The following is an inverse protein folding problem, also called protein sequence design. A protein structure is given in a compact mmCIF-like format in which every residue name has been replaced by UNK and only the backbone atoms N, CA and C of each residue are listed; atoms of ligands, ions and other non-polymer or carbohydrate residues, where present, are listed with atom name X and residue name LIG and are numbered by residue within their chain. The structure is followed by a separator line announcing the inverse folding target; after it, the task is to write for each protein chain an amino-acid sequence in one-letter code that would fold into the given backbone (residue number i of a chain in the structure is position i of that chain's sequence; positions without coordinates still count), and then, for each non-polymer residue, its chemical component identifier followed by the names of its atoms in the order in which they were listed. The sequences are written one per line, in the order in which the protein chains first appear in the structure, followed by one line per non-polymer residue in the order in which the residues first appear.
data_IF_872347827786
#
_entry.id   IF_872347827786
#
_cell.length_a   1.000
_cell.length_b   1.000
_cell.length_c   1.000
_cell.angle_alpha   90.00
_cell.angle_beta   90.00
_cell.angle_gamma   90.00
#
_symmetry.space_group_name_H-M   'P 1'
#
loop_
_entity.id
_entity.type
_entity.pdbx_description
1 polymer ?
#
# COMPACT_ATOMS: atom_id res chain seq x y z
N UNK A 1 8.09 24.21 -24.81
CA UNK A 1 7.47 22.77 -24.90
C UNK A 1 6.71 22.52 -24.47
N UNK A 2 5.42 22.14 -25.17
CA UNK A 2 4.26 21.84 -24.56
C UNK A 2 4.06 20.78 -23.55
N UNK A 3 4.43 20.49 -22.43
CA UNK A 3 4.56 19.58 -21.37
C UNK A 3 2.79 18.84 -21.30
N UNK A 4 2.75 17.46 -22.36
CA UNK A 4 1.76 17.35 -22.75
C UNK A 4 1.64 15.29 -21.75
N UNK A 5 0.94 15.58 -20.94
CA UNK A 5 1.19 14.41 -19.95
C UNK A 5 0.36 13.11 -20.65
N UNK A 6 0.63 12.26 -20.91
CA UNK A 6 0.60 11.20 -22.05
C UNK A 6 -0.60 10.71 -21.00
N UNK A 7 -1.60 10.08 -21.66
CA UNK A 7 -2.92 8.87 -20.63
C UNK A 7 -1.44 8.25 -20.50
N UNK A 8 -2.12 7.45 -19.02
CA UNK A 8 -1.09 6.48 -18.58
C UNK A 8 -0.37 6.91 -17.40
N UNK A 9 1.06 7.86 -17.72
CA UNK A 9 2.05 8.13 -16.95
C UNK A 9 1.59 8.53 -15.70
N UNK A 10 -0.09 9.29 -15.64
CA UNK A 10 -0.21 8.89 -13.85
C UNK A 10 -0.43 7.82 -13.39
N UNK A 11 -0.48 6.52 -14.23
CA UNK A 11 -1.10 5.46 -13.89
C UNK A 11 0.53 4.73 -13.59
N UNK A 12 1.22 5.02 -13.94
CA UNK A 12 2.48 4.40 -14.28
C UNK A 12 3.19 5.05 -12.18
N UNK A 13 3.08 6.56 -12.39
CA UNK A 13 3.56 6.88 -11.45
C UNK A 13 2.96 6.57 -10.39
N UNK A 14 1.70 6.04 -10.30
CA UNK A 14 0.81 5.29 -8.85
C UNK A 14 1.59 4.30 -8.58
N UNK A 15 1.85 3.13 -10.14
CA UNK A 15 2.05 1.91 -10.12
C UNK A 15 3.72 1.90 -8.96
N UNK A 16 4.60 2.80 -10.09
CA UNK A 16 5.92 2.97 -9.37
C UNK A 16 5.67 3.32 -7.77
N UNK A 17 5.01 4.22 -7.38
CA UNK A 17 4.87 4.71 -5.66
C UNK A 17 4.28 3.63 -4.62
N UNK A 18 3.16 2.69 -5.76
CA UNK A 18 2.74 1.69 -4.36
C UNK A 18 4.07 0.61 -4.29
N UNK A 19 4.89 -0.02 -5.60
CA UNK A 19 6.10 -0.63 -5.15
C UNK A 19 6.62 -0.01 -4.86
N UNK A 20 7.31 1.39 -4.04
CA UNK A 20 8.36 1.73 -3.26
C UNK A 20 7.76 1.86 -1.81
N UNK A 21 6.67 2.15 -1.91
CA UNK A 21 5.74 1.73 -0.31
C UNK A 21 5.86 0.91 0.13
N UNK A 22 5.69 -0.07 -0.56
CA UNK A 22 5.91 -1.68 0.12
C UNK A 22 6.99 -2.38 0.44
N UNK A 23 8.49 -1.78 -0.82
CA UNK A 23 9.61 -2.30 -0.56
C UNK A 23 10.27 -1.02 0.46
N UNK A 24 9.83 0.00 1.10
CA UNK A 24 10.18 0.49 2.35
C UNK A 24 9.58 -0.17 3.92
N UNK A 25 8.34 -1.04 3.12
CA UNK A 25 7.88 -1.52 4.53
C UNK A 25 6.50 -0.99 4.87
N UNK A 26 6.24 0.76 4.58
CA UNK A 26 5.12 1.36 4.76
C UNK A 26 4.26 0.52 5.16
N UNK A 27 3.59 -0.04 4.26
CA UNK A 27 2.27 -0.84 4.00
C UNK A 27 2.08 -1.84 5.40
N UNK A 28 3.23 -2.32 5.35
CA UNK A 28 3.43 -3.47 6.46
C UNK A 28 3.13 -2.42 7.83
N UNK A 29 4.07 -1.63 8.09
CA UNK A 29 3.79 -0.86 9.22
C UNK A 29 2.48 -0.75 9.28
N UNK A 30 2.00 0.05 8.31
CA UNK A 30 0.35 0.50 8.41
C UNK A 30 -0.26 -0.71 9.07
N UNK A 31 -0.71 -1.51 8.20
CA UNK A 31 -0.91 -2.86 8.64
C UNK A 31 -0.72 -2.86 10.11
N UNK A 32 0.61 -3.33 10.56
CA UNK A 32 0.99 -3.70 12.10
C UNK A 32 0.26 -2.30 13.12
N UNK A 33 0.23 -1.08 12.57
CA UNK A 33 -0.31 0.41 13.62
C UNK A 33 -2.23 -0.14 13.55
N UNK A 34 -2.56 -0.45 12.69
CA UNK A 34 -3.95 -1.07 12.48
C UNK A 34 -4.47 -1.68 13.47
N UNK A 35 -3.82 -3.27 13.28
CA UNK A 35 -4.37 -4.29 14.40
C UNK A 35 -3.72 -3.62 15.65
N UNK A 36 -2.63 -3.12 16.07
CA UNK A 36 -2.65 -2.39 17.50
C UNK A 36 -3.82 -1.54 17.77
N UNK A 37 -4.05 -0.72 17.17
CA UNK A 37 -5.28 0.09 17.26
C UNK A 37 -6.33 -0.90 17.35
N UNK A 38 -7.06 -1.83 16.47
CA UNK A 38 -7.93 -2.44 16.80
C UNK A 38 -7.80 -3.33 18.07
N UNK A 39 -6.75 -3.99 18.23
CA UNK A 39 -6.44 -4.56 19.76
C UNK A 39 -7.01 -3.63 21.32
N UNK A 40 -6.08 -2.34 20.73
CA UNK A 40 -6.09 -1.60 21.88
C UNK A 40 -8.13 -1.06 22.04
N UNK A 41 -8.60 -1.05 21.13
CA UNK A 41 -9.92 -0.24 20.99
C UNK A 41 -10.75 -1.27 20.97
N UNK A 42 -11.04 -2.30 20.75
CA UNK A 42 -11.80 -3.39 20.45
C UNK A 42 -12.68 -3.20 19.20
N UNK A 43 -12.32 -4.20 18.54
CA UNK A 43 -13.56 -4.71 17.28
C UNK A 43 -14.69 -3.89 17.63
N UNK A 44 -15.40 -4.16 18.70
CA UNK A 44 -17.17 -3.59 19.20
C UNK A 44 -17.52 -2.05 19.02
N UNK A 45 -16.39 -0.98 19.37
CA UNK A 45 -16.50 -0.03 19.77
C UNK A 45 -15.79 0.88 18.33
N UNK A 46 -15.60 0.42 17.19
CA UNK A 46 -14.68 1.45 16.11
C UNK A 46 -14.97 1.13 14.89
N UNK A 47 -15.90 2.17 14.32
CA UNK A 47 -15.92 2.06 12.62
C UNK A 47 -14.78 1.87 11.82
N UNK A 48 -14.79 1.51 10.99
CA UNK A 48 -13.77 1.67 9.74
C UNK A 48 -13.22 3.15 9.51
N UNK A 49 -14.29 3.86 9.12
CA UNK A 49 -14.15 5.29 8.90
C UNK A 49 -13.49 6.17 9.75
N UNK A 50 -13.66 5.78 11.17
CA UNK A 50 -13.19 6.82 12.25
C UNK A 50 -11.52 6.12 12.43
N UNK A 51 -11.50 4.41 12.43
CA UNK A 51 -9.94 3.82 12.26
C UNK A 51 -9.10 4.64 11.30
N UNK A 52 -9.61 4.38 9.67
CA UNK A 52 -8.90 5.31 8.77
C UNK A 52 -8.62 6.54 9.13
N UNK A 53 -9.75 7.26 10.17
CA UNK A 53 -9.59 8.76 9.71
C UNK A 53 -8.49 9.18 11.31
N UNK A 54 -8.48 8.13 12.38
CA UNK A 54 -7.09 8.29 12.93
C UNK A 54 -5.66 7.66 12.39
N UNK A 55 -5.86 6.67 11.68
CA UNK A 55 -4.92 6.26 11.16
C UNK A 55 -3.83 6.82 9.95
N UNK A 56 -4.85 7.55 8.97
CA UNK A 56 -4.16 8.38 7.73
C UNK A 56 -3.26 9.88 8.20
N UNK A 57 -3.35 10.28 9.29
CA UNK A 57 -2.24 11.11 9.55
C UNK A 57 -0.91 10.56 10.00
N UNK A 58 -1.02 9.77 10.99
CA UNK A 58 0.46 8.80 10.82
C UNK A 58 1.02 8.24 9.76
N UNK A 59 0.16 7.29 8.85
CA UNK A 59 0.25 6.93 7.62
C UNK A 59 1.75 8.14 6.99
N UNK A 60 0.60 9.36 6.49
CA UNK A 60 1.02 10.15 5.86
C UNK A 60 2.67 10.61 6.49
N UNK A 61 3.08 11.07 7.52
CA UNK A 61 4.00 11.42 8.49
C UNK A 61 4.99 9.99 8.09
N UNK A 62 4.62 8.95 8.14
CA UNK A 62 5.65 7.81 7.79
C UNK A 62 6.04 7.76 6.22
N UNK A 63 5.32 8.65 5.49
CA UNK A 63 6.11 7.89 4.07
C UNK A 63 7.40 9.04 4.32
N UNK A 64 8.41 7.96 3.88
CA UNK A 64 9.69 9.06 3.70
C UNK A 64 9.91 9.88 2.96
N UNK A 65 10.65 11.22 3.08
CA UNK A 65 10.82 12.39 2.23
C UNK A 65 11.96 12.17 1.32
N UNK A 66 12.40 11.02 0.84
CA UNK A 66 13.30 10.04 0.01
C UNK A 66 12.16 9.92 -1.02
N UNK A 67 10.87 8.99 -0.43
CA UNK A 67 9.63 8.52 -1.48
C UNK A 67 9.39 9.94 -2.30
N UNK A 68 9.11 10.73 -1.44
CA UNK A 68 8.75 11.71 -2.09
C UNK A 68 9.42 13.05 -3.10
N UNK A 69 10.73 13.16 -3.00
CA UNK A 69 11.57 13.21 -3.61
C UNK A 69 11.62 12.65 -5.01
N UNK A 70 11.71 11.48 -5.09
CA UNK A 70 12.13 10.49 -6.17
C UNK A 70 10.33 10.81 -6.75
N UNK A 71 9.49 10.71 -6.35
CA UNK A 71 8.16 11.25 -6.83
C UNK A 71 8.27 12.19 -7.74
N UNK A 72 8.58 13.60 -7.00
CA UNK A 72 9.09 14.74 -7.72
C UNK A 72 9.64 15.04 -8.98
N UNK A 73 11.14 14.12 -9.00
CA UNK A 73 11.59 13.80 -9.67
C UNK A 73 11.40 13.04 -11.02
N UNK A 74 10.62 11.97 -10.63
CA UNK A 74 9.47 11.55 -11.87
C UNK A 74 8.40 12.32 -12.38
N UNK A 75 8.17 12.84 -12.43
CA UNK A 75 7.15 13.88 -12.47
C UNK A 75 8.00 15.07 -13.18
N UNK A 76 9.35 15.14 -12.74
CA UNK A 76 10.12 16.06 -13.46
C UNK A 76 10.50 15.87 -14.99
N UNK A 77 10.78 14.57 -14.41
CA UNK A 77 11.57 13.63 -15.82
C UNK A 77 9.78 13.50 -17.07
N UNK A 78 8.91 13.01 -16.66
CA UNK A 78 7.68 13.00 -17.33
C UNK A 78 7.73 14.12 -18.04
N UNK A 79 7.32 15.10 -17.24
CA UNK A 79 7.12 16.82 -17.79
C UNK A 79 8.18 17.24 -18.98
N UNK A 80 9.57 16.72 -18.20
CA UNK A 80 10.53 17.06 -19.67
C UNK A 80 10.69 16.27 -20.24
N UNK A 81 9.84 15.04 -21.07
CA UNK A 81 9.66 14.05 -22.16
C UNK A 81 10.58 13.11 -21.98
N UNK A 82 11.27 12.60 -20.61
CA UNK A 82 12.13 11.33 -20.84
C UNK A 82 11.84 10.02 -20.83
N UNK A 83 11.63 9.45 -22.10
CA UNK A 83 10.79 8.28 -22.39
C UNK A 83 12.15 7.15 -21.42
N UNK A 84 11.67 7.21 -20.03
CA UNK A 84 12.85 6.06 -19.59
C UNK A 84 11.22 4.73 -19.73
N UNK A 85 12.39 3.53 -20.02
CA UNK A 85 11.63 2.45 -20.64
C UNK A 85 11.49 1.30 -19.28
N UNK A 86 9.84 0.87 -19.55
CA UNK A 86 9.50 -0.18 -18.59
C UNK A 86 10.16 -1.32 -18.46
N UNK A 87 11.06 -1.18 -17.55
CA UNK A 87 11.28 -2.86 -16.94
C UNK A 87 10.15 -3.18 -16.18
N UNK A 88 9.68 -4.46 -17.40
CA UNK A 88 8.39 -5.20 -16.49
C UNK A 88 9.06 -6.49 -15.84
N UNK A 89 7.83 -6.57 -15.24
CA UNK A 89 8.16 -7.82 -14.71
C UNK A 89 8.40 -7.55 -12.74
N UNK A 90 7.60 -8.83 -11.92
CA UNK A 90 6.75 -9.64 -12.49
C UNK A 90 5.99 -10.17 -10.66
N UNK A 91 5.24 -10.46 -10.61
CA UNK A 91 4.86 -11.71 -9.42
C UNK A 91 3.89 -11.05 -8.39
N UNK A 92 2.94 -10.62 -8.76
CA UNK A 92 1.92 -10.68 -7.29
C UNK A 92 1.40 -12.10 -7.10
N UNK A 93 2.20 -12.75 -5.94
CA UNK A 93 1.19 -13.85 -5.92
C UNK A 93 0.91 -13.62 -4.41
N UNK A 94 -0.52 -13.36 -4.27
CA UNK A 94 -1.29 -13.07 -3.02
C UNK A 94 -1.79 -14.44 -3.09
N UNK A 95 -1.65 -15.31 -2.23
CA UNK A 95 -2.09 -16.76 -1.51
C UNK A 95 -2.17 -16.95 -0.17
N UNK A 96 -3.49 -15.68 0.54
CA UNK A 96 -3.54 -15.88 1.58
C UNK A 96 -5.03 -16.53 1.63
N UNK A 97 -4.69 -18.22 1.41
CA UNK A 97 -6.00 -19.15 1.45
C UNK A 97 -5.86 -20.07 2.95
N UNK A 98 -6.91 -19.67 3.94
CA UNK A 98 -7.83 -20.46 4.42
C UNK A 98 -7.11 -21.58 5.53
N UNK A 99 -6.88 -21.22 7.04
CA UNK A 99 -7.08 -22.45 7.71
C UNK A 99 -8.25 -23.12 7.49
N UNK A 100 -7.99 -24.69 7.04
CA UNK A 100 -8.91 -25.38 7.13
C UNK A 100 -8.71 -26.17 8.63
N UNK A 101 -10.00 -26.37 9.20
CA UNK A 101 -11.06 -26.55 9.68
C UNK A 101 -10.24 -27.80 10.76
N UNK A 102 -10.20 -27.98 11.64
CA UNK A 102 -10.16 -29.15 12.59
C UNK A 102 -11.66 -30.09 12.89
N UNK A 103 -10.72 -31.44 12.80
CA UNK A 103 -11.59 -32.04 12.79
C UNK A 103 -12.55 -32.73 13.84
N UNK A 104 -14.04 -32.52 14.03
CA UNK A 104 -14.75 -33.03 15.55
C UNK A 104 -14.81 -34.58 15.79
N UNK A 105 -14.48 -35.06 17.03
CA UNK A 105 -14.65 -35.87 17.49
C UNK A 105 -15.74 -36.63 17.51
N UNK A 106 -15.74 -38.01 17.41
CA UNK A 106 -17.08 -38.96 17.49
C UNK A 106 -17.49 -39.02 19.50
N UNK A 107 -18.49 -38.63 18.99
CA UNK A 107 -18.95 -38.51 20.79
C UNK A 107 -19.81 -40.28 20.93
N UNK A 108 -19.28 -40.98 22.07
CA UNK A 108 -20.03 -42.07 21.95
C UNK A 108 -21.39 -42.25 22.41
N UNK A 109 -22.68 -42.97 22.11
CA UNK A 109 -23.56 -43.93 22.78
C UNK A 109 -24.03 -44.72 21.82
#
# INVERSE_FOLDING_TARGET
MAATLRPGDKERLKAQLRARLVECGWRDELKAQFQTLVRANGLDRISVDELVREVTPGAQQRVPDAVKAELLKEIRALADGDAVTPAGGEGGADAGGGAGRAPRAPEKR
#
